data_IF_492438677702
#
_entry.id   IF_492438677702
#
_cell.length_a   1.000
_cell.length_b   1.000
_cell.length_c   1.000
_cell.angle_alpha   90.00
_cell.angle_beta   90.00
_cell.angle_gamma   90.00
#
_symmetry.space_group_name_H-M   'P 1'
#
loop_
_entity.id
_entity.type
_entity.pdbx_description
1 polymer ?
#
# COMPACT_ATOMS: atom_id res chain seq x y z
N UNK A 1 5.98 -4.02 -10.16
CA UNK A 1 5.19 -2.44 -10.11
C UNK A 1 5.73 -2.09 -8.64
N UNK A 2 6.28 -1.03 -8.07
CA UNK A 2 6.61 0.03 -6.87
C UNK A 2 5.85 1.71 -7.06
N UNK A 3 4.56 1.15 -6.43
CA UNK A 3 3.93 2.74 -6.10
C UNK A 3 3.59 3.14 -7.26
N UNK A 4 2.96 2.42 -8.22
CA UNK A 4 2.48 2.80 -9.63
C UNK A 4 0.93 2.40 -9.47
N UNK A 5 0.53 1.42 -9.26
CA UNK A 5 -0.81 0.70 -9.39
C UNK A 5 -2.10 1.43 -9.37
N UNK A 6 -1.77 2.87 -8.17
CA UNK A 6 -2.62 3.51 -7.70
C UNK A 6 -2.65 4.61 -8.54
N UNK A 7 -1.90 4.84 -9.47
CA UNK A 7 -2.01 6.36 -10.16
C UNK A 7 -2.96 5.46 -11.72
N UNK A 8 -3.06 4.21 -12.25
CA UNK A 8 -3.12 4.05 -13.10
C UNK A 8 -4.99 4.68 -13.79
N UNK A 9 -5.48 5.34 -14.87
CA UNK A 9 -6.68 5.21 -14.90
C UNK A 9 -6.60 4.42 -15.15
N UNK A 10 -6.89 3.25 -16.13
CA UNK A 10 -7.87 2.14 -16.81
C UNK A 10 -6.69 0.45 -15.95
N UNK A 11 -7.26 0.61 -14.89
CA UNK A 11 -7.17 -0.25 -13.65
C UNK A 11 -7.10 -1.87 -14.29
N UNK A 12 -7.59 -2.44 -14.93
CA UNK A 12 -8.49 -3.44 -15.73
C UNK A 12 -7.18 -3.62 -16.77
N UNK A 13 -6.92 -2.86 -17.45
CA UNK A 13 -6.13 -2.81 -19.29
C UNK A 13 -4.84 -2.99 -18.66
N UNK A 14 -4.53 -2.42 -17.50
CA UNK A 14 -3.09 -2.88 -16.79
C UNK A 14 -3.08 -4.14 -16.34
N UNK A 15 -3.98 -4.56 -15.62
CA UNK A 15 -4.01 -6.41 -15.04
C UNK A 15 -4.05 -6.92 -16.43
N UNK A 16 -4.58 -6.74 -17.25
CA UNK A 16 -4.64 -7.71 -18.42
C UNK A 16 -3.42 -7.63 -19.47
N UNK A 17 -2.60 -6.33 -19.76
CA UNK A 17 -1.37 -6.12 -20.26
C UNK A 17 -0.24 -6.83 -19.08
N UNK A 18 -0.42 -6.83 -17.81
CA UNK A 18 0.38 -8.18 -17.15
C UNK A 18 0.60 -9.01 -17.54
N UNK A 19 -0.95 -9.40 -17.66
CA UNK A 19 -0.92 -11.06 -17.83
C UNK A 19 -0.57 -11.07 -19.40
N UNK A 20 -0.41 -10.57 -20.32
CA UNK A 20 -0.38 -10.38 -21.78
C UNK A 20 1.54 -10.80 -21.62
N UNK A 21 2.28 -10.11 -21.22
CA UNK A 21 3.80 -10.08 -21.07
C UNK A 21 3.96 -11.09 -20.44
N UNK A 22 3.65 -12.07 -19.08
CA UNK A 22 4.54 -12.28 -18.40
C UNK A 22 4.42 -14.01 -19.32
N UNK A 23 6.10 -14.33 -19.15
CA UNK A 23 6.32 -16.04 -19.37
C UNK A 23 5.38 -16.87 -18.50
N UNK A 24 4.94 -17.65 -19.30
CA UNK A 24 4.62 -19.74 -18.31
C UNK A 24 5.43 -19.40 -17.37
N UNK A 25 4.96 -19.25 -15.69
CA UNK A 25 5.68 -19.38 -14.42
C UNK A 25 6.35 -17.98 -14.18
N UNK A 26 6.32 -17.01 -15.09
CA UNK A 26 6.26 -15.62 -14.40
C UNK A 26 5.69 -15.33 -12.82
N UNK A 27 6.33 -14.58 -12.40
CA UNK A 27 6.30 -13.84 -11.03
C UNK A 27 5.60 -12.38 -11.82
N UNK A 28 4.57 -11.83 -10.55
CA UNK A 28 4.14 -10.32 -10.88
C UNK A 28 4.34 -9.78 -9.68
N UNK A 29 4.97 -8.75 -8.95
CA UNK A 29 5.23 -8.10 -8.33
C UNK A 29 4.51 -6.51 -8.31
N UNK A 30 3.80 -6.81 -6.86
CA UNK A 30 3.44 -4.81 -7.19
C UNK A 30 3.33 -4.29 -5.43
N UNK A 31 3.85 -3.25 -5.18
CA UNK A 31 4.07 -2.62 -4.13
C UNK A 31 2.71 -1.23 -3.65
N UNK A 32 1.68 -1.27 -3.23
CA UNK A 32 0.57 -0.13 -3.10
C UNK A 32 0.71 -0.16 -1.86
N UNK A 33 0.03 1.40 -1.55
CA UNK A 33 -0.59 1.70 0.02
C UNK A 33 -1.63 0.85 0.33
N UNK A 34 -1.78 0.65 1.65
CA UNK A 34 -2.85 -0.35 2.44
C UNK A 34 -3.84 0.51 3.22
N UNK A 35 -4.88 1.40 2.58
CA UNK A 35 -6.01 1.89 3.05
C UNK A 35 -6.49 1.40 4.25
N UNK A 36 -6.25 0.27 4.35
CA UNK A 36 -7.01 -0.71 5.74
C UNK A 36 -5.85 -1.00 7.11
N UNK A 37 -4.43 -0.41 6.69
CA UNK A 37 -3.23 -0.36 7.44
C UNK A 37 -3.96 0.56 9.08
N UNK A 38 -2.73 0.40 9.67
CA UNK A 38 -3.02 0.14 11.21
C UNK A 38 -2.82 2.27 11.14
N UNK A 39 -1.96 2.44 10.52
CA UNK A 39 -1.88 4.65 10.50
C UNK A 39 -2.93 5.23 9.78
N UNK A 40 -3.17 4.01 8.61
CA UNK A 40 -4.53 4.95 7.60
C UNK A 40 -5.83 4.85 8.44
N UNK A 41 -6.34 3.82 9.57
CA UNK A 41 -6.75 4.42 10.57
C UNK A 41 -6.58 5.15 11.59
N UNK A 42 -5.45 5.22 12.35
CA UNK A 42 -5.35 6.65 12.92
C UNK A 42 -5.46 7.73 12.60
N UNK A 43 -5.07 7.72 11.16
CA UNK A 43 -5.18 9.46 10.83
C UNK A 43 -5.89 9.95 10.03
N UNK A 44 -6.82 8.64 9.47
CA UNK A 44 -8.32 9.01 8.96
C UNK A 44 -8.33 10.03 7.78
N UNK A 45 -8.95 10.69 6.87
CA UNK A 45 -9.05 11.72 5.71
C UNK A 45 -7.19 12.69 6.19
N UNK A 46 -6.72 12.28 6.94
CA UNK A 46 -5.15 12.97 6.78
C UNK A 46 -4.23 11.97 6.61
N UNK A 47 -4.76 10.82 6.41
CA UNK A 47 -3.12 10.13 6.24
C UNK A 47 -2.54 10.44 4.41
N UNK A 48 -1.54 10.32 4.98
CA UNK A 48 -1.08 11.04 3.69
C UNK A 48 -0.73 9.88 2.51
N UNK A 49 -0.83 8.73 2.27
CA UNK A 49 -0.95 7.60 1.24
C UNK A 49 -2.16 8.11 0.75
N UNK A 50 -3.28 8.67 1.03
CA UNK A 50 -4.24 8.73 0.29
C UNK A 50 -3.97 9.74 -0.88
N UNK A 51 -3.08 10.77 -0.78
CA UNK A 51 -2.36 11.68 -1.46
C UNK A 51 -3.42 12.10 -3.21
N UNK A 52 -4.69 12.17 -2.37
CA UNK A 52 -5.92 12.42 -3.24
C UNK A 52 -4.97 14.23 -4.03
N UNK A 53 -5.26 14.50 -5.79
CA UNK A 53 -5.96 13.80 -6.30
C UNK A 53 -5.57 12.49 -7.32
N UNK A 54 -3.82 12.65 -6.60
CA UNK A 54 -2.73 11.87 -7.81
C UNK A 54 -2.95 10.16 -7.03
N UNK A 55 -3.32 9.75 -6.48
CA UNK A 55 -3.79 8.19 -5.89
C UNK A 55 -5.58 8.63 -6.65
N UNK A 56 -5.84 7.41 -7.83
CA UNK A 56 -6.91 7.33 -8.43
C UNK A 56 -7.71 5.74 -7.98
N UNK A 57 -6.80 5.23 -6.91
CA UNK A 57 -7.47 3.87 -6.59
C UNK A 57 -6.63 4.08 -4.88
N UNK A 58 -6.91 3.03 -4.29
CA UNK A 58 -7.25 2.70 -2.77
C UNK A 58 -7.25 1.26 -2.46
N UNK A 59 -6.24 0.73 -2.55
CA UNK A 59 -5.85 -0.52 -2.27
C UNK A 59 -6.39 -1.29 -1.20
N UNK A 60 -6.70 -2.40 -0.35
CA UNK A 60 -6.99 -3.00 0.28
C UNK A 60 -6.81 -4.26 0.23
N UNK A 61 -5.94 -5.24 1.09
CA UNK A 61 -5.44 -6.51 1.26
C UNK A 61 -6.52 -7.37 0.25
N UNK A 62 -8.00 -7.73 0.21
CA UNK A 62 -9.03 -8.19 -0.25
C UNK A 62 -9.11 -7.81 -1.25
N UNK A 63 -9.19 -5.99 -1.14
CA UNK A 63 -9.44 -5.67 -3.26
C UNK A 63 -8.48 -5.85 -3.65
N UNK A 64 -6.90 -6.07 -3.78
CA UNK A 64 -5.77 -6.52 -3.69
C UNK A 64 -6.43 -7.82 -4.59
N UNK A 65 -6.17 -8.82 -3.64
CA UNK A 65 -6.76 -10.33 -4.13
C UNK A 65 -7.49 -10.06 -4.91
N UNK A 66 -8.44 -10.15 -4.60
CA UNK A 66 -10.51 -10.12 -5.70
C UNK A 66 -9.38 -9.36 -7.17
N UNK A 67 -8.76 -8.73 -6.93
CA UNK A 67 -8.37 -7.68 -8.61
C UNK A 67 -7.56 -9.04 -8.92
N UNK A 68 -6.54 -9.41 -8.86
CA UNK A 68 -5.27 -10.42 -8.96
C UNK A 68 -6.40 -11.80 -9.27
N UNK A 69 -7.27 -11.77 -8.48
CA UNK A 69 -8.21 -12.99 -9.07
C UNK A 69 -8.80 -13.06 -10.56
N UNK A 70 -9.55 -12.26 -10.27
CA UNK A 70 -10.35 -11.54 -11.32
C UNK A 70 -9.32 -11.11 -12.97
N UNK A 71 -8.28 -11.14 -12.98
CA UNK A 71 -7.21 -11.24 -14.01
C UNK A 71 -6.41 -12.55 -14.03
N UNK A 72 -6.82 -13.38 -13.43
CA UNK A 72 -6.16 -14.47 -13.65
C UNK A 72 -4.44 -14.90 -13.02
N UNK A 73 -4.51 -14.08 -11.97
CA UNK A 73 -3.33 -14.52 -11.13
C UNK A 73 -3.70 -15.32 -9.71
N UNK A 74 -2.49 -15.33 -9.36
CA UNK A 74 -2.87 -16.69 -8.34
C UNK A 74 -1.82 -15.58 -7.21
N UNK A 75 -2.80 -14.83 -6.36
CA UNK A 75 -1.44 -14.29 -4.75
C UNK A 75 -0.61 -15.38 -4.33
N UNK A 76 0.49 -15.31 -3.94
CA UNK A 76 1.70 -16.36 -3.34
C UNK A 76 1.67 -15.90 -2.40
N UNK A 77 1.65 -14.46 -2.15
CA UNK A 77 2.60 -14.32 -0.73
C UNK A 77 2.09 -12.92 -0.66
N UNK A 78 2.42 -12.29 0.51
CA UNK A 78 2.20 -10.88 1.17
C UNK A 78 3.30 -10.50 1.92
N UNK A 79 4.17 -9.21 1.74
CA UNK A 79 5.32 -8.74 2.40
C UNK A 79 4.92 -7.49 2.88
N UNK A 80 5.11 -7.21 4.28
CA UNK A 80 5.44 -5.67 4.33
C UNK A 80 6.22 -4.92 4.14
N UNK A 81 5.75 -3.39 3.63
CA UNK A 81 6.83 -2.68 3.83
C UNK A 81 7.43 -1.77 4.38
N UNK A 82 8.13 -2.09 5.38
CA UNK A 82 8.31 -1.43 6.79
C UNK A 82 8.77 0.02 6.78
N UNK A 83 9.41 0.28 6.04
CA UNK A 83 10.00 1.65 5.70
C UNK A 83 8.91 3.30 5.50
N UNK A 84 7.90 2.59 4.81
CA UNK A 84 6.40 3.33 4.30
C UNK A 84 5.70 3.94 5.58
N UNK A 85 5.90 2.99 6.73
CA UNK A 85 5.01 3.20 8.28
C UNK A 85 5.69 4.48 8.62
N UNK A 86 6.92 5.02 8.27
CA UNK A 86 7.74 5.85 9.09
C UNK A 86 7.63 6.92 8.36
N UNK A 87 8.10 7.04 7.08
CA UNK A 87 7.51 8.23 5.97
C UNK A 87 5.98 8.82 5.79
N UNK A 88 4.90 7.78 5.57
CA UNK A 88 3.57 8.22 6.03
C UNK A 88 3.07 8.93 6.61
N UNK A 89 3.76 7.85 7.95
CA UNK A 89 3.29 8.80 9.54
C UNK A 89 3.76 10.09 9.90
N UNK A 90 5.13 10.53 9.36
CA UNK A 90 5.35 11.74 9.32
C UNK A 90 4.57 12.73 8.35
N UNK A 91 4.42 12.27 7.22
CA UNK A 91 3.66 12.88 7.00
C UNK A 91 2.91 14.01 6.98
N UNK A 92 1.29 12.48 7.89
CA UNK A 92 0.29 12.57 7.96
C UNK A 92 0.00 13.39 9.10
N UNK A 93 1.56 13.56 9.98
CA UNK A 93 1.39 14.76 10.87
C UNK A 93 1.54 16.16 10.77
N UNK A 94 2.41 15.92 9.76
CA UNK A 94 2.84 17.61 8.74
C UNK A 94 1.47 18.12 8.56
N UNK A 95 0.59 17.60 7.64
CA UNK A 95 -0.86 17.45 7.43
C UNK A 95 -1.70 17.87 7.83
N UNK A 96 -1.51 17.39 9.73
CA UNK A 96 -2.38 17.67 10.89
C UNK A 96 -1.79 19.05 11.05
N UNK A 97 -0.69 19.78 10.62
CA UNK A 97 -0.41 21.22 11.43
C UNK A 97 0.71 21.13 12.55
N UNK A 98 0.97 19.80 13.18
CA UNK A 98 2.45 19.68 13.76
C UNK A 98 4.16 19.52 12.75
N UNK A 99 4.29 20.52 13.28
CA UNK A 99 5.70 20.65 12.57
C UNK A 99 6.83 19.76 13.92
N UNK A 100 7.85 20.19 14.10
CA UNK A 100 8.96 19.25 14.94
C UNK A 100 8.11 18.11 15.77
N UNK A 101 7.04 18.79 16.80
CA UNK A 101 6.78 17.91 17.58
C UNK A 101 5.89 16.71 16.86
N UNK A 102 5.67 17.08 15.65
CA UNK A 102 4.75 16.09 14.75
C UNK A 102 5.51 15.13 14.58
N UNK A 103 6.34 15.41 13.83
CA UNK A 103 7.92 14.17 13.57
C UNK A 103 7.91 13.72 14.58
N UNK A 104 8.83 14.04 15.89
CA UNK A 104 8.57 12.69 16.47
C UNK A 104 6.91 11.58 17.13
N UNK A 105 6.09 12.20 16.89
CA UNK A 105 4.75 11.57 17.29
C UNK A 105 4.33 10.49 15.67
N UNK A 106 4.82 11.03 14.74
CA UNK A 106 4.67 10.50 13.37
C UNK A 106 5.57 9.61 13.30
N UNK A 107 6.91 9.44 14.11
CA UNK A 107 8.07 8.83 14.36
C UNK A 107 7.47 7.36 15.06
N UNK A 108 7.13 7.72 16.03
CA UNK A 108 6.73 6.91 16.89
C UNK A 108 5.59 5.80 16.56
N UNK A 109 4.10 6.51 15.68
CA UNK A 109 3.36 6.05 15.50
C UNK A 109 3.57 5.09 14.15
N UNK A 110 4.76 5.48 13.22
CA UNK A 110 5.37 4.39 12.49
C UNK A 110 6.00 3.51 13.07
N UNK A 111 6.75 3.42 14.19
CA UNK A 111 7.32 2.05 15.01
C UNK A 111 5.95 1.58 15.22
N UNK A 112 4.80 2.06 15.89
CA UNK A 112 3.56 1.16 15.97
C UNK A 112 3.37 0.22 14.55
N UNK A 113 3.11 0.82 13.81
CA UNK A 113 2.69 0.53 12.46
C UNK A 113 3.66 -0.97 11.83
N UNK A 114 4.89 -0.45 11.74
CA UNK A 114 6.24 -0.73 11.52
C UNK A 114 6.24 -2.59 12.25
N UNK A 115 5.46 -2.55 13.49
CA UNK A 115 5.19 -3.79 14.74
C UNK A 115 4.47 -4.56 14.30
N UNK A 116 3.04 -3.98 14.33
CA UNK A 116 1.78 -4.41 13.59
C UNK A 116 1.91 -4.87 12.33
N UNK A 117 2.63 -4.23 11.36
CA UNK A 117 2.59 -5.08 10.12
C UNK A 117 3.54 -6.03 10.52
N UNK A 118 4.57 -6.11 10.91
CA UNK A 118 5.22 -7.52 11.29
C UNK A 118 4.61 -8.64 11.61
N UNK A 119 3.74 -8.38 12.63
CA UNK A 119 2.87 -9.61 13.22
C UNK A 119 1.60 -10.14 12.21
N UNK A 120 0.95 -9.18 11.58
CA UNK A 120 -0.11 -9.19 10.48
C UNK A 120 0.34 -8.03 9.08
N UNK A 121 0.93 -8.47 8.20
CA UNK A 121 0.99 -8.02 6.90
C UNK A 121 0.08 -7.15 6.62
N UNK A 122 -0.94 -7.28 7.13
CA UNK A 122 -2.83 -6.71 6.42
C UNK A 122 -2.86 -5.15 7.30
N UNK A 123 -1.86 -5.13 8.56
CA UNK A 123 -1.65 -3.81 9.01
C UNK A 123 -0.57 -2.95 8.56
N UNK A 124 0.51 -3.23 7.54
CA UNK A 124 1.36 -2.33 6.98
C UNK A 124 0.54 -1.45 6.36
N UNK A 125 1.60 -0.68 6.58
CA UNK A 125 1.00 1.06 5.63
C UNK A 125 1.52 0.85 4.50
N UNK A 126 2.11 0.04 3.79
CA UNK A 126 2.01 -0.33 2.21
C UNK A 126 2.55 -2.26 2.32
N UNK A 127 1.81 -2.70 1.61
CA UNK A 127 2.12 -4.17 1.02
C UNK A 127 2.55 -4.47 -0.31
N UNK A 128 3.87 -5.14 -0.16
CA UNK A 128 4.27 -5.84 -1.89
C UNK A 128 3.39 -7.42 -1.54
N UNK A 129 2.45 -7.05 -2.99
CA UNK A 129 1.71 -8.42 -3.15
C UNK A 129 2.72 -9.09 -4.88
N UNK A 130 2.69 -10.61 -3.76
CA UNK A 130 3.77 -11.35 -5.16
C UNK A 130 2.58 -12.60 -5.86
N UNK A 131 2.46 -12.75 -6.95
CA UNK A 131 1.12 -13.46 -7.92
C UNK A 131 2.26 -14.28 -8.78
N UNK A 132 1.31 -14.93 -9.60
CA UNK A 132 1.82 -15.86 -10.49
C UNK A 132 0.58 -15.80 -11.96
#
# INVERSE_FOLDING_TARGET
>A
LWHVLEHVHDLSGYMDHFRSILKPGGTLIIAVPNHTSRDARKYGAIWAAYDVPRHLWHFSPDAMKRLMTKHGFSLTNKIPMPLDAFYVSMLSEKYRGNDFMGSVAGFASGIGTFFSGRKNVDNASSVIYIAK
#
